data_IF_894144542444
#
_entry.id   IF_894144542444
#
_cell.length_a   1.000
_cell.length_b   1.000
_cell.length_c   1.000
_cell.angle_alpha   90.00
_cell.angle_beta   90.00
_cell.angle_gamma   90.00
#
_symmetry.space_group_name_H-M   'P 1'
#
loop_
_entity.id
_entity.type
_entity.pdbx_description
1 polymer ?
#
# COMPACT_ATOMS: atom_id res chain seq x y z
N UNK A 1 28.36 -9.18 -8.92
CA UNK A 1 27.51 -10.22 -8.43
C UNK A 1 27.78 -11.53 -9.41
N UNK A 2 26.33 -11.74 -10.28
CA UNK A 2 26.26 -12.50 -11.03
C UNK A 2 27.41 -12.75 -12.17
N UNK A 3 27.82 -11.24 -12.79
CA UNK A 3 28.59 -11.65 -13.77
C UNK A 3 29.94 -11.75 -13.80
N UNK A 4 30.29 -11.88 -12.37
CA UNK A 4 31.60 -12.39 -10.96
C UNK A 4 31.60 -13.50 -10.47
N UNK A 5 30.50 -14.42 -11.31
CA UNK A 5 30.02 -15.65 -10.96
C UNK A 5 29.42 -16.51 -9.66
N UNK A 6 28.80 -15.49 -8.84
CA UNK A 6 27.96 -15.52 -7.81
C UNK A 6 26.35 -16.32 -8.07
N UNK A 7 26.14 -17.25 -8.00
CA UNK A 7 24.73 -17.83 -7.82
C UNK A 7 23.65 -17.06 -7.28
N UNK A 8 22.61 -16.23 -7.82
CA UNK A 8 21.62 -15.77 -7.54
C UNK A 8 20.31 -16.73 -7.31
N UNK A 9 19.62 -16.72 -6.55
CA UNK A 9 18.58 -17.43 -5.54
C UNK A 9 17.21 -16.34 -5.49
N UNK A 10 15.86 -16.88 -5.76
CA UNK A 10 14.77 -16.40 -5.61
C UNK A 10 14.50 -14.86 -6.65
N UNK A 11 15.06 -14.68 -7.89
CA UNK A 11 14.63 -13.42 -8.29
C UNK A 11 13.16 -12.89 -8.85
N UNK A 12 12.63 -14.38 -8.55
CA UNK A 12 11.24 -14.01 -9.25
C UNK A 12 10.16 -13.53 -7.73
N UNK A 13 11.10 -13.58 -6.62
CA UNK A 13 10.22 -12.96 -5.26
C UNK A 13 10.20 -11.10 -5.83
N UNK A 14 10.14 -10.56 -6.47
CA UNK A 14 9.41 -8.90 -6.36
C UNK A 14 8.30 -8.77 -5.61
N UNK A 15 8.76 -7.64 -4.96
CA UNK A 15 7.84 -7.29 -3.65
C UNK A 15 7.43 -6.08 -4.40
N UNK A 16 5.95 -5.53 -4.21
CA UNK A 16 5.16 -4.65 -4.61
C UNK A 16 4.84 -3.91 -3.30
N UNK A 17 5.09 -2.83 -3.23
CA UNK A 17 4.85 -2.15 -2.20
C UNK A 17 3.07 -1.34 -2.09
N UNK A 18 2.17 -1.77 -1.06
CA UNK A 18 0.88 -1.68 -1.57
C UNK A 18 0.18 -0.15 -2.08
N UNK A 19 1.31 0.88 -0.81
CA UNK A 19 0.23 1.73 -1.04
C UNK A 19 1.45 3.10 -1.50
N UNK A 20 1.65 2.31 -3.04
CA UNK A 20 2.56 3.33 -3.99
C UNK A 20 1.12 4.76 -3.95
N UNK A 21 1.33 5.99 -4.07
CA UNK A 21 0.73 6.62 -4.85
C UNK A 21 0.54 7.06 -6.11
N UNK A 22 -0.83 6.74 -6.30
CA UNK A 22 -1.36 6.79 -7.53
C UNK A 22 -1.65 8.27 -8.03
N UNK A 23 -0.16 8.67 -8.97
CA UNK A 23 -0.20 9.74 -9.98
C UNK A 23 0.71 10.05 -11.00
N UNK A 24 1.30 11.11 -11.77
CA UNK A 24 1.89 11.27 -12.37
C UNK A 24 3.23 11.48 -12.27
N UNK A 25 3.95 11.09 -10.88
CA UNK A 25 5.32 11.28 -10.44
C UNK A 25 6.09 9.84 -10.86
N UNK A 26 7.09 10.10 -11.25
CA UNK A 26 8.12 8.85 -11.38
C UNK A 26 9.42 8.89 -11.00
N UNK A 27 9.63 8.85 -10.16
CA UNK A 27 9.33 7.15 -9.28
C UNK A 27 7.94 7.59 -8.53
N UNK A 28 7.09 6.57 -8.48
CA UNK A 28 6.14 6.84 -7.62
C UNK A 28 6.35 7.01 -6.38
N UNK A 29 5.56 8.21 -5.44
CA UNK A 29 6.20 8.62 -4.18
C UNK A 29 5.22 7.06 -3.03
N UNK A 30 5.93 6.72 -2.06
CA UNK A 30 5.57 5.49 -1.40
C UNK A 30 4.65 6.44 0.01
N UNK A 31 3.45 6.02 0.14
CA UNK A 31 3.05 6.11 1.81
C UNK A 31 3.18 4.83 2.37
N UNK A 32 3.99 5.36 3.48
CA UNK A 32 4.21 3.82 4.30
C UNK A 32 3.39 3.31 5.15
N UNK A 33 4.01 2.10 5.41
CA UNK A 33 2.98 1.15 6.20
C UNK A 33 2.87 1.80 7.20
N UNK A 34 3.29 2.61 7.78
CA UNK A 34 3.26 2.89 9.05
C UNK A 34 1.70 3.79 9.08
N UNK A 35 0.97 4.82 8.28
CA UNK A 35 0.11 4.83 7.92
C UNK A 35 -1.33 4.06 8.21
N UNK A 36 -0.78 2.91 7.69
CA UNK A 36 -2.14 1.37 7.90
C UNK A 36 -2.00 1.38 9.31
N UNK A 37 -0.64 1.47 9.93
CA UNK A 37 -0.36 0.95 11.28
C UNK A 37 -1.01 1.75 12.21
N UNK A 38 -1.17 3.31 12.05
CA UNK A 38 -1.80 4.16 12.74
C UNK A 38 -3.43 4.17 12.51
N UNK A 39 -3.95 3.19 11.85
CA UNK A 39 -5.55 3.11 11.63
C UNK A 39 -6.37 3.22 10.66
N UNK A 40 -5.48 4.05 9.32
CA UNK A 40 -6.19 4.51 7.87
C UNK A 40 -6.47 2.86 7.62
N UNK A 41 -7.97 3.36 6.27
CA UNK A 41 -8.21 2.08 5.83
C UNK A 41 -8.26 1.94 4.76
N UNK A 42 -8.04 0.72 3.99
CA UNK A 42 -8.29 0.30 2.36
C UNK A 42 -9.44 0.64 2.18
N UNK A 43 -10.00 1.35 1.26
CA UNK A 43 -11.31 1.45 0.93
C UNK A 43 -11.30 1.67 -1.14
N UNK A 44 -12.33 0.96 -1.43
CA UNK A 44 -12.50 1.10 -2.91
C UNK A 44 -13.34 1.96 -3.26
N UNK A 45 -14.30 2.33 -4.18
CA UNK A 45 -14.33 3.18 -5.15
C UNK A 45 -15.90 3.55 -4.43
N UNK A 46 -16.66 2.30 -4.29
CA UNK A 46 -18.00 2.86 -2.96
C UNK A 46 -18.06 2.94 -1.75
N UNK A 47 -16.65 3.10 -0.94
CA UNK A 47 -16.23 3.50 0.39
C UNK A 47 -16.42 2.30 0.97
N UNK A 48 -16.01 0.75 0.57
CA UNK A 48 -16.49 -0.41 1.18
C UNK A 48 -14.75 -0.34 1.35
N UNK A 49 -15.15 -1.03 2.91
CA UNK A 49 -13.39 -1.28 3.94
C UNK A 49 -13.30 -2.72 3.22
N UNK A 50 -12.81 -3.22 2.01
CA UNK A 50 -12.33 -4.51 1.19
C UNK A 50 -11.97 -5.58 1.95
N UNK A 51 -10.68 -4.83 3.10
CA UNK A 51 -9.87 -5.55 3.93
C UNK A 51 -10.48 -6.19 4.89
N UNK A 52 -11.65 -5.94 5.45
CA UNK A 52 -12.14 -6.45 6.72
C UNK A 52 -12.43 -7.88 6.85
N UNK A 53 -12.88 -8.58 5.54
CA UNK A 53 -12.84 -9.67 5.97
C UNK A 53 -11.42 -10.41 6.02
N UNK A 54 -10.29 -10.23 5.42
CA UNK A 54 -8.71 -10.37 5.50
C UNK A 54 -7.89 -10.64 6.78
N UNK A 55 -7.98 -11.74 6.94
CA UNK A 55 -7.35 -12.30 8.14
C UNK A 55 -5.62 -11.24 8.11
N UNK A 56 -5.54 -10.45 9.32
CA UNK A 56 -4.75 -8.76 10.06
C UNK A 56 -5.23 -7.14 9.27
N UNK A 57 -6.46 -7.62 8.11
CA UNK A 57 -7.11 -6.76 7.58
C UNK A 57 -5.41 -5.65 6.88
N UNK A 58 -5.95 -4.47 6.95
CA UNK A 58 -4.57 -3.25 6.79
C UNK A 58 -3.45 -3.96 7.15
N UNK A 59 -3.17 -4.58 8.30
CA UNK A 59 -1.86 -5.14 8.20
C UNK A 59 -1.19 -6.67 7.88
N UNK A 60 -1.99 -6.88 7.00
CA UNK A 60 -1.82 -8.49 6.92
C UNK A 60 -0.34 -8.40 5.83
N UNK A 61 -0.04 -9.00 5.41
CA UNK A 61 1.94 -9.06 4.49
C UNK A 61 0.98 -8.34 3.49
N UNK A 62 2.73 -7.94 2.97
CA UNK A 62 2.31 -6.98 1.64
C UNK A 62 1.97 -7.66 0.63
N UNK A 63 2.10 -8.70 0.22
CA UNK A 63 1.50 -9.31 -0.72
C UNK A 63 0.42 -10.07 -0.75
N UNK A 64 -0.32 -10.04 0.09
CA UNK A 64 -2.25 -10.33 0.53
C UNK A 64 -2.13 -8.45 0.06
N UNK A 65 -2.10 -7.62 0.97
CA UNK A 65 -2.71 -6.12 1.03
C UNK A 65 -2.43 -6.19 -0.73
N UNK A 66 -1.45 -5.98 -1.20
CA UNK A 66 -1.15 -5.72 -2.90
C UNK A 66 -1.61 -6.49 -3.59
N UNK A 67 -2.10 -7.66 -3.45
CA UNK A 67 -3.18 -8.87 -4.42
C UNK A 67 -4.42 -8.67 -4.24
N UNK A 68 -5.38 -8.34 -2.79
CA UNK A 68 -5.86 -7.71 -2.80
C UNK A 68 -6.44 -6.23 -3.32
N UNK A 69 -5.03 -5.13 -3.41
CA UNK A 69 -5.83 -3.96 -4.17
C UNK A 69 -5.49 -3.95 -5.51
N UNK A 70 -4.95 -5.15 -5.98
CA UNK A 70 -5.12 -5.38 -7.68
C UNK A 70 -6.08 -5.80 -7.86
N UNK A 71 -6.66 -6.74 -7.29
CA UNK A 71 -8.57 -7.23 -7.67
C UNK A 71 -9.13 -6.15 -7.72
N UNK A 72 -9.43 -5.05 -6.85
CA UNK A 72 -10.57 -4.09 -6.98
C UNK A 72 -10.06 -3.15 -8.16
N UNK A 73 -8.28 -3.27 -8.72
CA UNK A 73 -8.46 -2.26 -9.65
C UNK A 73 -8.96 -3.09 -11.13
N UNK A 74 -8.33 -4.55 -10.97
CA UNK A 74 -8.40 -5.38 -12.09
C UNK A 74 -10.24 -5.35 -12.53
N UNK A 75 -11.25 -5.02 -11.36
CA UNK A 75 -12.52 -5.14 -11.18
C UNK A 75 -12.98 -3.25 -12.16
N UNK A 76 -12.09 -2.84 -12.37
CA UNK A 76 -12.46 -1.33 -12.85
C UNK A 76 -12.35 -0.36 -11.74
N UNK A 77 -12.03 -0.66 -11.06
CA UNK A 77 -12.54 0.21 -9.62
C UNK A 77 -10.81 0.93 -8.95
N UNK A 78 -11.21 1.45 -8.15
CA UNK A 78 -9.83 2.44 -7.15
C UNK A 78 -10.16 2.13 -5.95
N UNK A 79 -8.85 2.40 -5.73
CA UNK A 79 -8.49 1.96 -4.29
C UNK A 79 -8.20 3.82 -3.43
N UNK A 80 -8.71 3.50 -2.30
CA UNK A 80 -7.94 5.06 -1.32
C UNK A 80 -7.23 4.19 -0.14
N UNK A 81 -6.35 4.96 0.44
CA UNK A 81 -5.90 4.94 1.72
C UNK A 81 -6.43 6.36 2.97
N UNK A 82 -7.51 5.82 3.52
CA UNK A 82 -8.01 6.80 4.24
C UNK A 82 -7.62 6.73 5.84
N UNK A 83 -7.08 8.08 5.95
CA UNK A 83 -6.41 8.02 7.30
C UNK A 83 -6.84 9.07 7.66
N UNK A 84 -8.34 9.60 7.28
CA UNK A 84 -8.61 11.04 7.80
C UNK A 84 -9.69 10.39 9.35
N UNK A 85 -10.11 9.68 9.63
CA UNK A 85 -10.49 9.48 11.13
C UNK A 85 -9.61 8.68 11.97
N UNK A 86 -8.53 8.28 11.78
CA UNK A 86 -7.22 7.74 12.37
C UNK A 86 -6.77 8.98 12.96
N UNK A 87 -5.90 9.38 12.01
CA UNK A 87 -4.64 10.81 12.12
C UNK A 87 -5.69 12.13 11.92
N UNK A 88 -6.34 12.10 11.34
CA UNK A 88 -7.07 13.77 10.91
C UNK A 88 -6.35 14.81 10.52
N UNK A 89 -6.22 15.84 11.35
CA UNK A 89 -5.56 16.98 11.49
C UNK A 89 -4.16 16.74 11.48
N UNK A 90 -3.65 15.64 12.61
CA UNK A 90 -2.25 14.71 13.11
C UNK A 90 -1.62 14.13 12.07
N UNK A 91 -2.08 14.40 10.77
CA UNK A 91 -1.77 13.34 9.81
C UNK A 91 0.22 14.24 9.39
N UNK A 92 -0.39 15.34 8.68
CA UNK A 92 1.00 16.57 8.13
C UNK A 92 2.16 16.36 9.79
N UNK A 93 1.73 16.45 11.53
CA UNK A 93 2.69 16.37 12.02
C UNK A 93 3.28 15.31 12.46
N UNK A 94 2.83 14.12 12.16
CA UNK A 94 3.08 12.69 12.01
C UNK A 94 4.12 11.89 11.60
N UNK A 95 3.57 12.26 10.24
CA UNK A 95 4.17 11.59 8.81
C UNK A 95 4.76 13.04 7.72
N UNK A 96 5.46 14.18 8.15
CA UNK A 96 6.01 15.00 7.74
C UNK A 96 6.76 14.61 6.14
N UNK A 97 7.35 13.38 6.20
CA UNK A 97 7.93 13.08 4.99
C UNK A 97 6.94 12.80 3.74
N UNK A 98 5.38 12.23 4.06
CA UNK A 98 4.50 12.16 3.08
C UNK A 98 3.96 13.61 2.78
N UNK A 99 4.27 14.36 1.90
CA UNK A 99 3.71 15.82 1.14
C UNK A 99 3.21 14.67 0.41
N UNK A 100 1.72 15.40 -0.08
CA UNK A 100 0.54 15.14 -0.71
C UNK A 100 0.55 16.38 -1.83
#
# INVERSE_FOLDING_TARGET
>A
AARAGAILADMEFVQFHPTALSSARRPLALVSEAVRGEGALLLNESGARFMAPVPGAELASRDVVARAIDREILRGGRVFLDASKALGSGFSARFTAIDL
#
